data_IF_613662061052
#
_entry.id   IF_613662061052
#
_cell.length_a   1.000
_cell.length_b   1.000
_cell.length_c   1.000
_cell.angle_alpha   90.00
_cell.angle_beta   90.00
_cell.angle_gamma   90.00
#
_symmetry.space_group_name_H-M   'P 1'
#
loop_
_entity.id
_entity.type
_entity.pdbx_description
1 polymer ?
#
# COMPACT_ATOMS: atom_id res chain seq x y z
N UNK A 1 1.59 -4.25 -18.02
CA UNK A 1 2.52 -3.68 -17.04
C UNK A 1 1.78 -4.27 -15.50
N UNK A 2 2.31 -4.96 -14.73
CA UNK A 2 1.97 -5.74 -13.71
C UNK A 2 2.00 -4.70 -12.63
N UNK A 3 1.14 -3.95 -12.22
CA UNK A 3 1.59 -2.83 -11.30
C UNK A 3 1.48 -3.91 -9.88
N UNK A 4 2.62 -3.68 -9.16
CA UNK A 4 3.27 -3.97 -7.87
C UNK A 4 1.48 -3.52 -6.81
N UNK A 5 1.16 -4.38 -5.98
CA UNK A 5 0.33 -3.76 -4.93
C UNK A 5 1.16 -4.68 -3.65
N UNK A 6 0.81 -3.77 -2.78
CA UNK A 6 1.09 -4.15 -1.28
C UNK A 6 -0.53 -3.86 -0.52
N UNK A 7 -0.79 -5.36 0.53
CA UNK A 7 -1.86 -5.21 1.67
C UNK A 7 -1.39 -3.94 2.66
N UNK A 8 -2.42 -3.34 2.46
CA UNK A 8 -2.50 -2.10 3.81
C UNK A 8 -3.22 -2.32 4.75
N UNK A 9 -3.38 -2.02 5.76
CA UNK A 9 -4.06 -1.98 7.53
C UNK A 9 -5.09 -0.94 6.94
N UNK A 10 -6.17 -1.46 7.10
CA UNK A 10 -7.29 -0.68 7.10
C UNK A 10 -7.64 0.40 8.01
N UNK A 11 -7.17 0.14 9.19
CA UNK A 11 -6.90 1.12 10.82
C UNK A 11 -8.59 0.85 11.22
N UNK A 12 -9.44 0.08 10.70
CA UNK A 12 -10.61 -0.29 11.44
C UNK A 12 -10.84 -1.40 12.35
N UNK A 13 -10.69 -2.50 11.42
CA UNK A 13 -11.10 -3.97 11.92
C UNK A 13 -9.88 -5.14 11.86
N UNK A 14 -8.84 -4.57 11.91
CA UNK A 14 -7.63 -5.33 11.11
C UNK A 14 -7.80 -6.15 9.91
N UNK A 15 -8.63 -5.58 9.13
CA UNK A 15 -8.86 -6.00 7.59
C UNK A 15 -7.87 -5.17 6.98
N UNK A 16 -7.30 -5.70 5.66
CA UNK A 16 -6.11 -5.13 4.55
C UNK A 16 -6.96 -4.83 3.63
N UNK A 17 -6.17 -3.12 2.64
CA UNK A 17 -6.93 -3.08 1.23
C UNK A 17 -5.61 -3.32 0.93
N UNK A 18 -5.85 -3.68 -0.49
CA UNK A 18 -5.17 -3.74 -1.71
C UNK A 18 -4.63 -2.29 -2.46
N UNK A 19 -3.59 -2.20 -2.31
CA UNK A 19 -3.13 -0.73 -2.69
C UNK A 19 -2.02 -0.98 -3.50
N UNK A 20 -1.95 -0.03 -4.74
CA UNK A 20 -1.02 0.26 -5.51
C UNK A 20 0.47 0.47 -4.64
N UNK A 21 1.53 0.19 -5.11
CA UNK A 21 2.59 -0.01 -4.31
C UNK A 21 3.53 1.33 -4.68
N UNK A 22 3.06 1.58 -5.76
CA UNK A 22 3.95 3.24 -6.93
C UNK A 22 2.72 4.14 -6.28
N UNK A 23 3.75 4.92 -5.09
CA UNK A 23 2.81 6.13 -5.02
C UNK A 23 2.45 7.17 -5.37
N UNK A 24 0.89 7.60 -5.81
CA UNK A 24 0.47 8.82 -6.25
C UNK A 24 1.50 10.32 -6.11
N UNK A 25 1.24 10.63 -4.72
CA UNK A 25 2.73 11.51 -4.03
C UNK A 25 3.06 10.87 -2.91
N UNK A 26 4.27 11.91 -2.83
CA UNK A 26 5.46 11.72 -2.00
C UNK A 26 5.32 13.35 -0.93
N UNK A 27 5.22 13.14 0.29
CA UNK A 27 5.15 14.15 1.11
C UNK A 27 6.63 14.35 1.88
N UNK A 28 7.02 15.69 2.46
CA UNK A 28 8.98 15.82 3.26
C UNK A 28 8.98 15.13 4.50
N UNK A 29 8.16 14.94 4.94
CA UNK A 29 7.26 14.18 6.20
C UNK A 29 7.71 12.85 6.16
N UNK A 30 8.09 11.84 4.86
CA UNK A 30 8.01 10.84 4.80
C UNK A 30 6.31 10.31 4.21
N UNK A 31 5.85 10.84 4.20
CA UNK A 31 4.33 10.23 4.03
C UNK A 31 3.74 10.08 2.57
N UNK A 32 3.55 9.04 2.03
CA UNK A 32 3.32 8.46 0.82
C UNK A 32 1.62 8.62 0.71
N UNK A 33 1.44 8.75 -0.53
CA UNK A 33 0.04 9.07 -1.19
C UNK A 33 -0.29 7.69 -2.11
N UNK A 34 -1.11 6.78 -1.47
CA UNK A 34 -1.53 5.53 -2.47
C UNK A 34 -2.92 5.29 -3.17
N UNK A 35 -3.16 4.62 -3.73
CA UNK A 35 -4.42 3.99 -4.70
C UNK A 35 -4.76 2.87 -4.30
N UNK A 36 -5.98 3.00 -4.17
CA UNK A 36 -6.40 1.63 -4.33
C UNK A 36 -6.44 0.63 -5.58
N UNK A 37 -5.57 -0.79 -5.51
CA UNK A 37 -5.79 -1.04 -6.48
C UNK A 37 -7.09 -2.16 -7.11
N UNK A 38 -7.88 -2.04 -6.21
CA UNK A 38 -9.20 -2.98 -6.67
C UNK A 38 -10.00 -1.74 -8.04
N UNK A 39 -10.37 -2.48 -8.59
CA UNK A 39 -10.82 -2.27 -9.78
C UNK A 39 -12.43 -1.64 -9.62
N UNK A 40 -12.55 -0.30 -10.04
CA UNK A 40 -14.38 0.88 -9.20
C UNK A 40 -14.04 0.85 -8.16
N UNK A 41 -12.51 0.85 -7.42
CA UNK A 41 -12.71 1.42 -6.22
C UNK A 41 -11.36 2.24 -6.23
N UNK A 42 -11.08 2.83 -7.32
CA UNK A 42 -9.83 3.59 -7.40
C UNK A 42 -9.60 5.18 -6.94
N UNK A 43 -10.85 5.18 -6.41
CA UNK A 43 -10.98 6.96 -5.41
C UNK A 43 -10.70 6.84 -3.91
N UNK A 44 -10.69 5.36 -3.75
CA UNK A 44 -10.16 5.52 -2.46
C UNK A 44 -8.84 5.37 -2.17
N UNK A 45 -8.00 6.00 -1.74
CA UNK A 45 -6.63 6.52 -1.11
C UNK A 45 -6.28 6.12 0.57
N UNK A 46 -5.36 5.58 0.82
CA UNK A 46 -4.45 6.12 1.62
C UNK A 46 -3.30 6.75 1.76
N UNK A 47 -2.64 7.35 2.84
CA UNK A 47 -1.69 7.46 3.43
C UNK A 47 -1.08 7.53 4.31
N UNK A 48 0.45 6.44 4.52
CA UNK A 48 1.11 5.39 4.86
C UNK A 48 2.22 6.53 4.68
N UNK A 49 3.15 6.50 5.73
CA UNK A 49 4.89 6.37 5.94
C UNK A 49 5.50 5.38 4.75
N UNK A 50 6.27 6.19 4.38
CA UNK A 50 7.39 5.77 4.02
C UNK A 50 8.25 4.35 4.15
N UNK A 51 8.83 4.15 5.35
CA UNK A 51 8.97 3.12 6.10
C UNK A 51 8.20 1.87 5.71
N UNK A 52 7.14 2.60 6.54
CA UNK A 52 5.60 1.28 6.40
C UNK A 52 5.49 0.88 5.09
N UNK A 53 5.09 1.48 4.28
CA UNK A 53 5.32 0.92 2.79
C UNK A 53 6.05 0.06 2.75
N UNK A 54 7.62 0.37 2.97
CA UNK A 54 9.14 -0.40 2.87
C UNK A 54 8.82 -1.88 3.75
N UNK A 55 8.57 -1.63 4.72
CA UNK A 55 8.25 -3.22 5.61
C UNK A 55 7.38 -4.00 5.31
N UNK A 56 5.98 -3.31 4.67
CA UNK A 56 5.00 -3.82 4.48
C UNK A 56 5.07 -5.03 2.71
N UNK A 57 6.32 -4.06 2.16
CA UNK A 57 6.70 -4.63 1.01
C UNK A 57 7.33 -5.92 1.40
N UNK A 58 8.15 -5.81 1.99
CA UNK A 58 9.51 -6.68 2.55
C UNK A 58 8.24 -8.32 3.27
N UNK A 59 7.69 -7.60 4.03
CA UNK A 59 6.84 -9.12 4.38
C UNK A 59 6.13 -9.64 3.39
N UNK A 60 5.60 -9.56 3.13
CA UNK A 60 4.77 -9.85 1.75
C UNK A 60 5.97 -10.71 0.83
N UNK A 61 6.98 -10.06 0.47
CA UNK A 61 7.87 -11.30 -0.40
C UNK A 61 8.18 -12.36 0.30
N UNK A 62 8.71 -12.23 1.77
CA UNK A 62 8.84 -13.26 2.63
C UNK A 62 7.89 -14.54 2.81
N UNK A 63 6.52 -13.61 2.64
CA UNK A 63 5.34 -14.50 2.71
C UNK A 63 4.93 -15.45 1.59
N UNK A 64 6.03 -14.61 0.39
CA UNK A 64 5.70 -14.87 -1.02
C UNK A 64 6.56 -16.38 -1.50
N UNK A 65 8.02 -16.81 -0.80
CA UNK A 65 8.81 -17.45 -0.78
C UNK A 65 8.71 -18.52 0.61
N UNK A 66 7.83 -18.77 0.82
CA UNK A 66 7.59 -19.69 2.39
C UNK A 66 6.97 -20.60 1.82
#
# INVERSE_FOLDING_TARGET
MNKQTVLVPDGYNGHTVRMCADPLEEWPDGTVKLRCAMPGKEYLIRWIGKDQLAALLEAQHYETQG
#
